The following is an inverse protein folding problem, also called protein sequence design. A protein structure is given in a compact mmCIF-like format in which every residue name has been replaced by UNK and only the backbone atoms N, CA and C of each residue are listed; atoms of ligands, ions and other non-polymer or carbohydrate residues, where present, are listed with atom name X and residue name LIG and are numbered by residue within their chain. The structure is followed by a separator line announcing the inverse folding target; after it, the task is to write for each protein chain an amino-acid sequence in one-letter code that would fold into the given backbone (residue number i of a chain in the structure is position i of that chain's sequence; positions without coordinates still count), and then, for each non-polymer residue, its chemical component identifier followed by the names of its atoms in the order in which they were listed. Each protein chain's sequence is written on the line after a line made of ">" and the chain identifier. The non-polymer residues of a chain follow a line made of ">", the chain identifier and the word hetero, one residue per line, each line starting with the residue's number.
data_IF_573169446061
#
_entry.id   IF_573169446061
#
_cell.length_a   1.000
_cell.length_b   1.000
_cell.length_c   1.000
_cell.angle_alpha   90.00
_cell.angle_beta   90.00
_cell.angle_gamma   90.00
#
_symmetry.space_group_name_H-M   'P 1'
#
loop_
_entity.id
_entity.type
_entity.pdbx_description
1 polymer ?
#
# COMPACT_ATOMS: atom_id res chain seq x y z
N UNK A 1 11.90 -13.78 -35.37
CA UNK A 1 12.93 -13.61 -34.28
C UNK A 1 12.35 -12.07 -33.64
N UNK A 2 11.30 -12.46 -33.03
CA UNK A 2 10.60 -11.30 -32.47
C UNK A 2 11.39 -11.06 -31.21
N UNK A 3 11.47 -9.47 -31.41
CA UNK A 3 12.20 -8.87 -30.11
C UNK A 3 11.07 -8.72 -29.11
N UNK A 4 11.40 -9.03 -28.15
CA UNK A 4 10.83 -8.94 -27.08
C UNK A 4 11.26 -7.31 -26.20
N UNK A 5 9.96 -6.58 -26.35
CA UNK A 5 10.21 -5.30 -25.89
C UNK A 5 10.20 -4.86 -24.19
N UNK A 6 11.40 -4.68 -23.92
CA UNK A 6 11.65 -4.49 -22.46
C UNK A 6 10.12 -3.64 -22.45
N UNK A 7 9.86 -3.93 -20.98
CA UNK A 7 8.41 -3.83 -20.04
C UNK A 7 9.51 -2.72 -19.17
N UNK A 8 8.39 -1.48 -19.28
CA UNK A 8 8.86 -0.03 -18.65
C UNK A 8 9.20 0.21 -17.51
N UNK A 9 10.39 0.59 -16.60
CA UNK A 9 10.07 0.93 -15.50
C UNK A 9 9.30 0.97 -14.67
N UNK A 10 8.97 -0.22 -13.55
CA UNK A 10 8.01 0.13 -12.48
C UNK A 10 8.32 1.22 -11.73
N UNK A 11 7.22 1.99 -11.72
CA UNK A 11 7.05 3.33 -11.47
C UNK A 11 6.59 2.95 -9.39
N UNK A 12 8.16 2.73 -8.41
CA UNK A 12 7.94 2.59 -7.42
C UNK A 12 7.42 3.91 -7.14
N UNK A 13 6.28 4.09 -6.64
CA UNK A 13 5.69 4.99 -5.55
C UNK A 13 6.05 4.81 -4.26
N UNK A 14 6.95 5.44 -4.22
CA UNK A 14 8.01 5.43 -2.28
C UNK A 14 6.76 6.68 -2.23
N UNK A 15 6.19 6.14 -0.81
CA UNK A 15 5.59 6.79 -0.66
C UNK A 15 6.02 8.48 0.08
N UNK A 16 5.42 9.21 -0.57
CA UNK A 16 6.49 10.68 -0.86
C UNK A 16 6.52 11.61 0.62
N UNK A 17 7.71 12.36 0.75
CA UNK A 17 7.02 13.56 1.52
C UNK A 17 5.89 14.30 2.29
N UNK A 18 5.23 14.29 0.84
CA UNK A 18 3.87 14.85 0.77
C UNK A 18 3.21 14.31 1.73
N UNK A 19 2.50 12.88 1.74
CA UNK A 19 2.10 12.38 2.40
C UNK A 19 1.81 12.27 3.57
N UNK A 20 3.71 12.25 4.34
CA UNK A 20 4.28 12.06 5.35
C UNK A 20 3.76 13.45 6.43
N UNK A 21 3.72 14.90 5.29
CA UNK A 21 3.51 16.35 6.14
C UNK A 21 1.93 15.54 6.43
N UNK A 22 1.32 15.50 5.11
CA UNK A 22 -0.42 15.22 5.40
C UNK A 22 -0.61 14.48 6.54
N UNK A 23 -0.53 13.79 6.82
CA UNK A 23 -0.49 12.46 8.07
C UNK A 23 -0.21 12.96 9.05
N UNK A 24 0.73 13.75 9.65
CA UNK A 24 1.19 14.31 10.79
C UNK A 24 0.27 15.65 10.84
N UNK A 25 -0.08 16.50 9.79
CA UNK A 25 -1.06 17.68 10.44
C UNK A 25 -2.55 17.31 10.12
N UNK A 26 -3.23 16.01 9.73
CA UNK A 26 -4.08 15.35 10.19
C UNK A 26 -4.81 14.86 11.37
N UNK A 27 -3.47 14.17 11.81
CA UNK A 27 -3.30 13.87 13.29
C UNK A 27 -3.13 15.06 14.44
N UNK A 28 -2.55 16.31 13.86
CA UNK A 28 -2.54 17.19 14.62
C UNK A 28 -3.86 17.78 15.46
N UNK A 29 -4.58 17.62 13.82
CA UNK A 29 -5.65 18.78 13.90
C UNK A 29 -7.03 17.90 14.94
N UNK A 30 -6.63 16.56 15.02
CA UNK A 30 -7.68 15.56 15.74
C UNK A 30 -6.92 16.12 16.95
N UNK A 31 -6.60 17.13 17.21
CA UNK A 31 -5.96 17.41 18.80
C UNK A 31 -5.00 15.78 19.66
N UNK A 32 -4.80 15.12 18.20
CA UNK A 32 -3.55 13.63 18.53
C UNK A 32 -2.29 13.95 18.61
N UNK A 33 -1.31 14.27 19.85
CA UNK A 33 0.13 14.23 19.76
C UNK A 33 0.75 13.63 19.35
N UNK A 34 1.24 13.90 18.50
CA UNK A 34 2.15 12.51 17.88
C UNK A 34 2.96 11.77 18.48
N UNK A 35 2.95 11.18 19.52
CA UNK A 35 3.93 10.53 20.41
C UNK A 35 4.61 9.62 19.81
N UNK A 36 5.99 9.18 20.56
CA UNK A 36 6.72 9.07 19.67
C UNK A 36 6.53 7.59 18.65
N UNK A 37 6.14 6.88 19.10
CA UNK A 37 5.28 5.45 18.26
C UNK A 37 4.54 5.77 16.88
N UNK A 38 3.75 6.84 16.94
CA UNK A 38 2.66 7.33 15.94
C UNK A 38 3.78 7.75 14.86
N UNK A 39 4.86 8.38 15.28
CA UNK A 39 5.90 9.42 14.33
C UNK A 39 7.07 7.72 13.93
N UNK A 40 7.07 6.79 14.42
CA UNK A 40 7.78 6.20 13.98
C UNK A 40 6.86 5.36 13.07
N UNK A 41 5.64 4.52 13.40
CA UNK A 41 4.60 4.03 12.33
C UNK A 41 4.77 5.25 10.83
N UNK A 42 4.26 6.62 10.94
CA UNK A 42 3.95 7.01 9.89
C UNK A 42 5.36 7.23 8.90
N UNK A 43 6.70 7.28 9.43
CA UNK A 43 7.78 7.22 9.08
C UNK A 43 8.34 5.98 7.97
N UNK A 44 7.94 4.74 9.02
CA UNK A 44 8.16 3.50 7.97
C UNK A 44 6.94 3.31 7.11
N UNK A 45 6.03 3.76 7.39
CA UNK A 45 4.84 4.02 6.05
C UNK A 45 5.21 4.67 4.73
N UNK A 46 6.07 5.94 4.96
CA UNK A 46 6.39 7.33 4.07
C UNK A 46 7.52 6.87 3.25
N UNK A 47 8.43 5.10 3.78
CA UNK A 47 9.61 4.69 3.29
C UNK A 47 9.56 3.33 2.88
N UNK A 48 7.58 2.80 2.54
CA UNK A 48 7.96 1.72 2.18
C UNK A 48 7.56 2.06 0.57
N UNK A 49 7.71 1.10 -0.46
CA UNK A 49 7.40 0.78 -1.79
C UNK A 49 6.32 0.21 -2.31
N UNK A 50 5.62 -0.59 -1.59
CA UNK A 50 4.31 -1.14 -1.46
C UNK A 50 3.86 -1.60 -0.32
N UNK A 51 2.27 -1.95 -0.23
CA UNK A 51 1.80 -2.60 1.32
C UNK A 51 2.61 -3.29 2.20
N UNK A 52 2.15 -3.30 3.27
CA UNK A 52 3.03 -4.12 4.12
C UNK A 52 2.10 -4.07 5.70
N UNK A 53 2.65 -5.62 6.01
CA UNK A 53 1.85 -5.79 7.27
C UNK A 53 2.39 -5.21 8.61
N UNK A 54 1.12 -5.26 9.76
CA UNK A 54 1.87 -4.90 10.74
C UNK A 54 2.95 -4.99 11.55
N UNK A 55 3.60 -6.66 11.29
CA UNK A 55 5.05 -7.02 11.90
C UNK A 55 6.02 -6.86 10.77
N UNK A 56 5.50 -6.55 9.55
CA UNK A 56 6.78 -5.81 8.63
C UNK A 56 7.50 -4.25 8.91
N UNK A 57 5.84 -3.62 9.31
CA UNK A 57 6.21 -2.35 9.66
C UNK A 57 6.82 -2.07 11.04
N UNK A 58 6.42 -2.95 12.12
CA UNK A 58 7.09 -2.74 13.28
C UNK A 58 9.05 -3.73 13.43
N UNK A 59 8.80 -4.89 12.50
CA UNK A 59 10.05 -5.14 11.96
C UNK A 59 11.49 -3.88 11.08
N UNK A 60 10.40 -3.00 10.45
CA UNK A 60 11.38 -1.63 10.27
C UNK A 60 11.65 -1.07 10.68
N UNK A 61 10.67 -0.67 11.67
CA UNK A 61 10.96 0.72 12.74
C UNK A 61 12.20 0.01 13.50
N UNK A 62 12.14 -1.28 13.46
CA UNK A 62 13.25 -2.04 15.35
C UNK A 62 14.51 -1.87 13.92
N UNK A 63 14.78 -1.67 12.84
CA UNK A 63 15.96 -1.89 12.08
C UNK A 63 16.35 -0.49 11.80
N UNK A 64 15.59 0.52 11.73
CA UNK A 64 15.86 2.14 12.05
C UNK A 64 16.48 2.57 13.27
N UNK A 65 16.50 1.51 14.72
CA UNK A 65 16.48 1.78 16.10
C UNK A 65 15.42 2.05 16.52
N UNK A 66 13.68 2.25 16.06
CA UNK A 66 13.10 2.82 16.52
C UNK A 66 12.92 1.33 17.62
N UNK A 67 12.01 2.02 18.49
CA UNK A 67 11.52 1.46 19.65
C UNK A 67 10.19 1.55 19.74
N UNK A 68 9.39 0.59 19.66
CA UNK A 68 7.49 0.54 19.80
C UNK A 68 7.36 -0.53 19.84
N UNK A 69 5.89 -0.81 20.63
CA UNK A 69 5.55 -2.36 20.52
C UNK A 69 4.41 -2.53 19.42
N UNK A 70 4.37 -3.76 19.09
CA UNK A 70 3.71 -4.17 18.06
C UNK A 70 1.59 -4.28 18.26
N UNK A 71 1.56 -3.68 19.42
CA UNK A 71 0.47 -3.16 19.97
C UNK A 71 -0.01 -1.59 19.25
N UNK A 72 0.90 -0.89 19.47
CA UNK A 72 1.00 0.06 19.12
C UNK A 72 1.47 0.93 17.71
N UNK A 73 1.68 -0.01 17.14
CA UNK A 73 1.82 0.03 15.67
C UNK A 73 0.27 -0.53 15.01
N UNK A 74 -0.62 -1.45 15.54
CA UNK A 74 -1.90 -1.72 15.36
C UNK A 74 -2.93 -0.53 15.35
N UNK A 75 -3.18 0.17 16.65
CA UNK A 75 -3.57 0.83 17.44
C UNK A 75 -3.30 2.23 16.28
N UNK A 76 -2.22 2.70 15.98
CA UNK A 76 -1.81 3.82 14.66
C UNK A 76 -2.52 2.96 13.51
N UNK A 77 -2.19 2.00 13.27
CA UNK A 77 -2.85 1.91 11.64
C UNK A 77 -4.13 2.01 11.70
N UNK A 78 -5.13 1.67 12.50
CA UNK A 78 -6.70 1.50 12.62
C UNK A 78 -6.67 2.75 12.78
N UNK A 79 -5.76 4.03 13.35
CA UNK A 79 -6.03 5.24 13.72
C UNK A 79 -5.93 5.94 12.11
N UNK A 80 -4.77 5.49 11.73
CA UNK A 80 -4.45 6.10 10.08
C UNK A 80 -5.70 5.59 9.03
N UNK A 81 -5.95 4.34 9.10
CA UNK A 81 -7.43 3.89 8.13
C UNK A 81 -8.95 4.64 8.77
N UNK A 82 -9.33 4.73 10.12
CA UNK A 82 -10.03 5.84 10.09
C UNK A 82 -10.27 7.11 9.60
N UNK A 83 -8.73 7.37 9.54
CA UNK A 83 -8.77 8.70 9.10
C UNK A 83 -8.78 8.79 7.28
N UNK A 84 -9.07 7.61 6.73
CA UNK A 84 -8.70 7.50 5.59
C UNK A 84 -6.94 8.20 5.07
N UNK A 85 -6.21 7.88 5.49
CA UNK A 85 -4.68 7.87 5.50
C UNK A 85 -4.06 7.68 4.77
N UNK A 86 -4.31 6.05 5.25
CA UNK A 86 -3.96 4.26 4.77
C UNK A 86 -4.91 3.68 4.03
N UNK A 87 -4.67 3.02 2.55
CA UNK A 87 -5.84 2.08 2.53
C UNK A 87 -5.16 0.34 3.38
N UNK A 88 -6.14 -0.39 3.72
CA UNK A 88 -6.02 -1.83 4.21
C UNK A 88 -6.39 -3.07 2.88
N UNK A 89 -4.99 -3.78 2.22
CA UNK A 89 -5.21 -4.47 1.42
C UNK A 89 -5.21 -5.75 1.73
N UNK A 90 -6.51 -6.47 1.08
CA UNK A 90 -6.40 -8.19 1.86
C UNK A 90 -5.57 -8.74 0.66
N UNK A 91 -4.62 -9.47 0.63
CA UNK A 91 -3.97 -10.23 -0.12
C UNK A 91 -4.10 -11.40 -0.65
N UNK A 92 -5.72 -12.13 0.41
CA UNK A 92 -5.86 -13.26 0.49
C UNK A 92 -4.91 -14.84 1.37
N UNK A 93 -4.12 -13.78 2.07
CA UNK A 93 -3.30 -14.87 2.87
C UNK A 93 -3.71 -14.86 4.28
N UNK A 94 -4.82 -13.93 4.56
CA UNK A 94 -4.99 -13.56 5.81
C UNK A 94 -4.56 -13.04 6.18
N UNK A 95 -3.59 -11.87 6.02
CA UNK A 95 -2.85 -10.78 6.37
C UNK A 95 -3.11 -9.60 6.08
N UNK A 96 -3.59 -8.87 6.93
CA UNK A 96 -3.88 -7.57 6.92
C UNK A 96 -2.66 -6.72 6.01
N UNK A 97 -2.32 -5.64 5.17
CA UNK A 97 -1.75 -5.08 4.60
C UNK A 97 -1.85 -3.42 4.45
N UNK A 98 -1.12 -2.90 4.70
CA UNK A 98 -0.97 -1.49 4.94
C UNK A 98 -0.18 -0.53 4.31
N UNK A 99 -0.70 0.49 3.09
CA UNK A 99 -0.24 1.02 2.33
C UNK A 99 -0.77 2.75 2.68
N UNK A 100 -0.01 4.07 2.12
CA UNK A 100 -0.22 5.21 2.33
C UNK A 100 -1.60 5.46 0.84
N UNK A 101 -1.96 6.31 1.55
CA UNK A 101 -3.61 6.17 0.32
C UNK A 101 -2.94 7.39 -0.45
N UNK A 102 -3.23 7.44 -1.49
CA UNK A 102 -2.95 8.63 -2.58
C UNK A 102 -4.12 10.00 -2.59
N UNK A 103 -3.92 10.97 -2.00
CA UNK A 103 -4.33 12.53 -1.79
C UNK A 103 -5.09 12.25 -3.34
N UNK A 104 -4.41 12.11 -4.50
CA UNK A 104 -5.04 12.63 -5.98
C UNK A 104 -6.05 11.23 -6.59
N UNK A 105 -5.93 10.45 -5.89
CA UNK A 105 -6.44 8.90 -6.31
C UNK A 105 -5.46 8.49 -7.01
N UNK A 106 -4.51 8.53 -7.21
CA UNK A 106 -3.62 7.29 -7.85
C UNK A 106 -3.74 5.86 -7.11
N UNK A 107 -4.03 4.93 -7.79
CA UNK A 107 -3.95 3.51 -7.02
C UNK A 107 -3.28 2.53 -7.79
N UNK A 108 -2.71 1.68 -7.37
CA UNK A 108 -2.56 1.06 -7.74
C UNK A 108 -2.44 -0.96 -7.27
N UNK A 109 -2.18 -1.90 -8.47
CA UNK A 109 -2.55 -3.17 -8.06
C UNK A 109 -1.55 -4.09 -7.25
N UNK A 110 -1.70 -5.26 -7.00
CA UNK A 110 -1.11 -6.02 -6.08
C UNK A 110 -0.21 -7.26 -7.29
N UNK A 111 0.44 -7.48 -7.32
CA UNK A 111 0.87 -9.02 -7.82
C UNK A 111 1.55 -9.67 -6.39
N UNK A 112 0.72 -10.89 -5.85
CA UNK A 112 1.04 -11.93 -4.84
C UNK A 112 1.96 -12.98 -5.48
N UNK A 113 3.08 -13.42 -4.36
CA UNK A 113 3.41 -14.58 -4.62
C UNK A 113 3.27 -15.71 -3.71
N UNK A 114 2.77 -16.64 -4.35
CA UNK A 114 2.49 -17.86 -3.48
C UNK A 114 3.51 -18.83 -2.58
N UNK A 115 4.36 -18.65 -3.39
CA UNK A 115 5.53 -19.39 -2.65
C UNK A 115 5.98 -18.81 -1.65
N UNK A 116 7.16 -17.51 -2.00
CA UNK A 116 7.86 -16.52 -1.38
C UNK A 116 6.97 -15.45 -0.40
N UNK A 117 5.35 -15.10 -0.59
CA UNK A 117 4.94 -14.39 -0.08
C UNK A 117 5.27 -12.63 -0.41
N UNK A 118 6.04 -12.00 -1.31
CA UNK A 118 5.97 -10.94 -2.09
C UNK A 118 5.13 -10.45 -2.60
N UNK A 119 5.04 -9.38 -2.48
CA UNK A 119 3.74 -8.29 -3.21
C UNK A 119 4.33 -7.19 -3.31
N UNK A 120 4.19 -7.43 -4.81
CA UNK A 120 5.02 -6.26 -5.53
C UNK A 120 3.50 -5.14 -6.32
N UNK A 121 3.86 -3.72 -6.46
CA UNK A 121 2.44 -3.20 -7.41
C UNK A 121 2.80 -2.81 -8.61
N UNK A 122 1.62 -2.86 -9.55
CA UNK A 122 2.03 -3.03 -10.90
C UNK A 122 0.29 -1.81 -11.50
N UNK A 123 0.77 -1.09 -11.99
CA UNK A 123 -0.56 -0.11 -12.92
C UNK A 123 -0.18 -0.80 -14.19
N UNK A 124 -1.66 -1.27 -14.90
CA UNK A 124 -1.49 -0.99 -16.13
C UNK A 124 -3.27 -0.54 -17.21
N UNK A 125 -2.64 0.23 -18.19
CA UNK A 125 -3.99 0.96 -18.54
C UNK A 125 -5.02 0.18 -19.18
N UNK A 126 -4.48 -0.63 -19.88
CA UNK A 126 -5.10 -1.86 -20.72
C UNK A 126 -6.53 -2.60 -19.36
N UNK A 127 -5.81 -2.61 -18.38
CA UNK A 127 -6.20 -3.29 -17.01
C UNK A 127 -7.88 -2.46 -16.90
N UNK A 128 -7.11 -1.07 -16.76
CA UNK A 128 -7.86 0.21 -16.34
C UNK A 128 -9.18 0.12 -17.38
N UNK A 129 -8.49 0.36 -18.72
CA UNK A 129 -9.79 0.35 -20.09
C UNK A 129 -10.92 -0.88 -20.03
N UNK A 130 -9.96 -1.77 -20.02
CA UNK A 130 -11.13 -3.21 -19.19
C UNK A 130 -12.34 -3.02 -18.55
N UNK A 131 -11.59 -2.97 -17.18
CA UNK A 131 -12.58 -2.79 -15.69
C UNK A 131 -14.20 -1.74 -16.46
N UNK A 132 -13.48 -0.07 -17.41
CA UNK A 132 -14.28 0.60 -17.38
C UNK A 132 -15.33 0.10 -18.21
N UNK A 133 -15.08 -0.58 -19.47
CA UNK A 133 -15.47 -1.39 -19.95
C UNK A 133 -16.77 -2.14 -19.89
N UNK A 134 -16.32 -3.16 -18.87
CA UNK A 134 -17.31 -3.88 -18.02
C UNK A 134 -18.04 -3.37 -17.30
N UNK A 135 -17.96 -1.87 -16.41
CA UNK A 135 -19.05 -1.22 -15.86
C UNK A 135 -19.88 -0.68 -17.05
N UNK A 136 -19.54 -0.18 -17.96
CA UNK A 136 -20.44 0.21 -19.15
C UNK A 136 -21.23 -0.54 -19.39
N UNK A 137 -20.71 -1.80 -19.61
CA UNK A 137 -21.72 -2.67 -20.49
C UNK A 137 -22.65 -3.57 -19.32
N UNK A 138 -22.55 -3.24 -18.34
CA UNK A 138 -23.52 -3.50 -17.22
C UNK A 138 -24.86 -2.29 -16.36
N UNK A 139 -24.01 -1.15 -16.85
CA UNK A 139 -24.66 0.07 -16.39
C UNK A 139 -24.39 -0.33 -15.17
N UNK A 140 -22.98 -0.30 -14.45
CA UNK A 140 -22.78 0.12 -13.41
C UNK A 140 -21.58 1.37 -12.69
N UNK A 141 -21.90 2.03 -12.12
CA UNK A 141 -20.92 2.96 -11.12
C UNK A 141 -19.71 2.34 -10.64
N UNK A 142 -18.93 2.48 -11.14
CA UNK A 142 -17.53 1.99 -10.53
C UNK A 142 -17.01 2.92 -9.35
N UNK A 143 -16.93 2.92 -8.53
CA UNK A 143 -16.85 4.05 -7.59
C UNK A 143 -15.03 3.88 -7.22
N UNK A 144 -14.53 2.79 -6.94
CA UNK A 144 -13.28 2.07 -6.65
C UNK A 144 -13.23 0.69 -7.12
N UNK A 145 -11.82 0.15 -7.37
CA UNK A 145 -11.66 -1.05 -7.02
C UNK A 145 -10.10 -1.59 -6.82
N UNK A 146 -10.30 -2.93 -6.68
CA UNK A 146 -8.94 -3.27 -5.81
C UNK A 146 -8.21 -4.82 -6.85
N UNK A 147 -7.44 -5.05 -7.62
CA UNK A 147 -7.07 -6.54 -8.24
C UNK A 147 -5.73 -6.79 -7.58
N UNK A 148 -5.76 -8.02 -7.03
CA UNK A 148 -4.70 -8.51 -6.59
C UNK A 148 -4.38 -9.87 -7.56
N UNK A 149 -3.31 -9.92 -8.13
CA UNK A 149 -3.28 -11.51 -9.00
C UNK A 149 -2.24 -12.38 -8.23
N UNK A 150 -2.58 -13.43 -8.31
CA UNK A 150 -1.83 -14.34 -7.27
C UNK A 150 -1.14 -15.39 -8.18
N UNK A 151 0.08 -16.16 -7.85
CA UNK A 151 0.93 -16.46 -8.69
C UNK A 151 2.58 -17.00 -8.11
N UNK A 152 3.10 -17.19 -9.04
CA UNK A 152 4.95 -17.35 -8.70
C UNK A 152 5.78 -16.35 -9.61
N UNK A 153 6.05 -15.77 -8.97
CA UNK A 153 6.98 -14.22 -9.10
C UNK A 153 8.28 -15.14 -9.73
N UNK A 154 8.99 -14.24 -10.77
CA UNK A 154 10.37 -14.72 -11.44
C UNK A 154 11.16 -15.92 -11.07
N UNK A 155 11.23 -15.31 -9.42
CA UNK A 155 12.28 -16.60 -9.07
C UNK A 155 12.00 -17.55 -8.53
N UNK A 156 10.88 -17.84 -8.44
CA UNK A 156 9.80 -19.01 -7.80
C UNK A 156 9.16 -19.91 -9.04
N UNK A 157 8.87 -19.12 -10.05
CA UNK A 157 8.54 -19.83 -11.06
C UNK A 157 9.22 -20.95 -11.50
#
# INVERSE_FOLDING_TARGET
>A
MQTVSASPPHHHHSASPVWEAHARAALAAQGSRAGGARQLVIAALAGQDCCASAQEIHARIAATGGTTGIASVYRTLDLLHGLSLITRIDTGDGVARFEPAHPDGAHHHHLVCDTCGSVEAFHDEALETAIHAVADHVDFRVDAHDIVLRGACRTCR
#
